data_IF_441132214643
#
_entry.id   IF_441132214643
#
_cell.length_a   1.000
_cell.length_b   1.000
_cell.length_c   1.000
_cell.angle_alpha   90.00
_cell.angle_beta   90.00
_cell.angle_gamma   90.00
#
_symmetry.space_group_name_H-M   'P 1'
#
loop_
_entity.id
_entity.type
_entity.pdbx_description
1 polymer ?
#
# COMPACT_ATOMS: atom_id res chain seq x y z
N UNK A 1 -26.26 62.14 81.75
CA UNK A 1 -26.12 62.64 80.24
C UNK A 1 -24.17 62.83 80.83
N UNK A 2 -23.30 62.41 79.82
CA UNK A 2 -22.14 63.15 80.23
C UNK A 2 -21.90 63.92 79.11
N UNK A 3 -20.92 64.84 79.22
CA UNK A 3 -20.51 65.85 78.30
C UNK A 3 -20.32 65.36 77.39
N UNK A 4 -19.27 64.66 77.41
CA UNK A 4 -18.12 63.21 75.98
C UNK A 4 -19.02 62.97 75.23
N UNK A 5 -20.23 63.04 75.03
CA UNK A 5 -21.48 62.43 74.13
C UNK A 5 -22.24 63.30 72.95
N UNK A 6 -21.88 64.62 73.46
CA UNK A 6 -22.40 65.32 72.83
C UNK A 6 -21.60 65.89 71.62
N UNK A 7 -20.09 65.41 71.80
CA UNK A 7 -19.42 66.23 70.65
C UNK A 7 -18.88 64.81 69.87
N UNK A 8 -19.15 63.49 70.16
CA UNK A 8 -19.34 62.36 69.22
C UNK A 8 -20.95 62.13 68.56
N UNK A 9 -21.80 62.86 69.38
CA UNK A 9 -22.96 63.06 68.30
C UNK A 9 -23.25 63.91 67.17
N UNK A 10 -22.47 64.83 67.32
CA UNK A 10 -21.85 65.72 66.55
C UNK A 10 -21.53 65.51 65.22
N UNK A 11 -19.75 64.89 65.79
CA UNK A 11 -19.45 63.96 64.59
C UNK A 11 -19.97 63.31 63.84
N UNK A 12 -20.90 62.70 64.95
CA UNK A 12 -21.41 61.39 64.03
C UNK A 12 -22.46 62.12 62.54
N UNK A 13 -23.01 63.23 63.26
CA UNK A 13 -23.96 63.97 62.39
C UNK A 13 -23.26 64.34 60.93
N UNK A 14 -22.08 64.89 61.25
CA UNK A 14 -21.41 65.78 60.25
C UNK A 14 -20.38 64.67 59.59
N UNK A 15 -20.39 63.21 60.09
CA UNK A 15 -20.07 62.20 59.20
C UNK A 15 -21.07 61.57 58.65
N UNK A 16 -22.26 61.48 58.79
CA UNK A 16 -23.28 61.41 57.98
C UNK A 16 -23.22 62.60 57.04
N UNK A 17 -23.69 63.64 56.90
CA UNK A 17 -24.08 64.61 55.66
C UNK A 17 -22.78 64.34 55.20
N UNK A 18 -21.64 64.47 55.91
CA UNK A 18 -20.46 64.28 54.16
C UNK A 18 -20.33 63.00 53.34
N UNK A 19 -21.09 61.94 54.08
CA UNK A 19 -21.24 60.77 53.44
C UNK A 19 -22.08 60.37 52.35
N UNK A 20 -23.46 61.72 52.57
CA UNK A 20 -24.20 61.61 51.96
C UNK A 20 -24.47 61.71 50.49
N UNK A 21 -23.30 62.82 49.64
CA UNK A 21 -22.81 63.11 48.18
C UNK A 21 -22.08 61.72 48.02
N UNK A 22 -21.07 60.71 48.61
CA UNK A 22 -20.22 60.11 48.55
C UNK A 22 -21.60 58.66 48.29
N UNK A 23 -22.58 58.39 48.80
CA UNK A 23 -23.30 57.65 48.87
C UNK A 23 -24.07 57.47 47.93
N UNK A 24 -24.56 58.54 47.58
CA UNK A 24 -25.37 58.95 45.98
C UNK A 24 -24.57 58.82 44.80
N UNK A 25 -23.30 58.72 44.90
CA UNK A 25 -22.69 58.78 43.55
C UNK A 25 -22.05 56.93 43.25
N UNK A 26 -22.38 56.35 44.49
CA UNK A 26 -21.86 55.29 44.66
C UNK A 26 -23.40 54.55 43.53
N UNK A 27 -24.45 54.80 44.55
CA UNK A 27 -25.58 54.48 44.29
C UNK A 27 -26.17 54.93 42.85
N UNK A 28 -25.69 55.26 41.71
CA UNK A 28 -25.57 56.17 40.55
C UNK A 28 -24.77 55.78 39.83
N UNK A 29 -23.50 55.88 39.65
CA UNK A 29 -22.42 55.43 38.82
C UNK A 29 -21.94 54.03 39.32
N UNK A 30 -21.90 53.85 40.34
CA UNK A 30 -21.14 52.17 40.50
C UNK A 30 -21.91 51.09 40.89
N UNK A 31 -23.29 51.46 40.91
CA UNK A 31 -24.55 50.78 40.62
C UNK A 31 -25.03 49.78 39.40
N UNK A 32 -24.06 50.60 38.31
CA UNK A 32 -24.30 50.48 36.89
C UNK A 32 -23.07 49.56 36.16
N UNK A 33 -22.18 49.27 37.74
CA UNK A 33 -21.23 48.47 36.95
C UNK A 33 -21.62 46.84 37.40
N UNK A 34 -20.72 46.09 36.51
CA UNK A 34 -21.00 44.75 37.02
C UNK A 34 -20.70 44.45 38.72
N UNK A 35 -21.25 43.88 39.36
CA UNK A 35 -20.97 43.03 41.05
C UNK A 35 -19.55 42.72 40.85
N UNK A 36 -18.82 41.87 39.95
CA UNK A 36 -17.49 41.65 39.70
C UNK A 36 -16.58 42.87 38.96
N UNK A 37 -16.73 43.70 38.63
CA UNK A 37 -15.99 44.45 38.22
C UNK A 37 -15.11 44.81 39.68
N UNK A 38 -13.66 45.33 38.47
CA UNK A 38 -12.89 45.26 39.58
C UNK A 38 -12.68 47.19 39.94
N UNK A 39 -13.49 48.14 39.10
CA UNK A 39 -13.95 49.63 39.86
C UNK A 39 -14.47 49.30 41.04
N UNK A 40 -15.58 48.46 40.45
CA UNK A 40 -16.89 48.48 41.51
C UNK A 40 -16.15 47.72 42.97
N UNK A 41 -15.93 46.38 42.95
CA UNK A 41 -14.87 46.32 43.94
C UNK A 41 -13.94 47.23 45.07
N UNK A 42 -13.76 47.52 43.96
CA UNK A 42 -12.35 49.00 44.78
C UNK A 42 -13.10 49.72 45.31
N UNK A 43 -14.06 50.40 44.69
CA UNK A 43 -14.88 51.21 45.34
C UNK A 43 -15.70 50.81 46.50
N UNK A 44 -16.28 49.69 46.67
CA UNK A 44 -17.30 49.53 48.01
C UNK A 44 -16.21 48.96 48.88
N UNK A 45 -15.12 48.18 48.32
CA UNK A 45 -13.92 47.82 49.21
C UNK A 45 -13.13 49.04 50.02
N UNK A 46 -13.30 49.71 49.50
CA UNK A 46 -12.24 51.40 50.32
C UNK A 46 -13.49 52.11 51.07
N UNK A 47 -15.07 52.13 50.63
CA UNK A 47 -15.69 52.68 51.29
C UNK A 47 -16.10 52.16 52.54
N UNK A 48 -16.32 50.14 52.42
CA UNK A 48 -16.28 49.63 53.56
C UNK A 48 -15.11 49.90 54.44
N UNK A 49 -14.17 49.69 54.09
CA UNK A 49 -12.76 50.29 54.83
C UNK A 49 -12.80 51.21 55.96
N UNK A 50 -13.34 52.56 55.24
CA UNK A 50 -13.95 54.06 55.26
C UNK A 50 -14.82 53.53 56.75
N UNK A 51 -15.86 53.05 56.12
CA UNK A 51 -16.94 52.75 57.59
C UNK A 51 -16.35 52.05 59.02
N UNK A 52 -15.67 50.59 58.83
CA UNK A 52 -14.99 50.19 59.65
C UNK A 52 -14.35 50.84 60.88
N UNK A 53 -13.51 52.01 59.73
CA UNK A 53 -12.48 52.66 60.69
C UNK A 53 -13.71 53.59 61.63
N UNK A 54 -14.07 54.67 60.67
CA UNK A 54 -14.84 55.26 61.18
C UNK A 54 -16.03 54.89 62.05
N UNK A 55 -16.79 53.92 62.09
CA UNK A 55 -17.74 53.39 62.90
C UNK A 55 -17.05 52.91 64.51
N UNK A 56 -15.61 52.20 64.15
CA UNK A 56 -14.68 52.30 65.42
C UNK A 56 -14.51 53.46 66.22
N UNK A 57 -14.21 54.49 65.58
CA UNK A 57 -13.67 55.86 65.98
C UNK A 57 -14.77 56.37 67.01
N UNK A 58 -15.82 56.27 66.17
CA UNK A 58 -17.19 57.06 66.87
C UNK A 58 -18.02 55.85 67.64
N UNK A 59 -17.60 54.79 68.00
CA UNK A 59 -18.13 53.31 68.78
C UNK A 59 -19.67 53.03 68.24
N UNK A 60 -19.92 53.35 66.61
CA UNK A 60 -21.12 53.11 65.73
C UNK A 60 -20.73 51.69 64.93
N UNK A 61 -20.99 50.46 66.38
CA UNK A 61 -20.83 49.34 66.02
C UNK A 61 -22.07 48.87 64.44
N UNK A 62 -22.72 49.08 64.22
CA UNK A 62 -23.25 49.20 63.22
C UNK A 62 -22.78 49.37 62.26
N UNK A 63 -22.36 50.55 62.01
CA UNK A 63 -21.70 51.10 60.67
C UNK A 63 -20.40 50.19 60.85
N UNK A 64 -19.36 50.31 61.58
CA UNK A 64 -18.53 49.39 61.81
C UNK A 64 -18.57 47.84 61.34
N UNK A 65 -19.94 46.89 61.44
CA UNK A 65 -19.98 45.86 60.77
C UNK A 65 -20.62 45.64 59.69
N UNK A 66 -21.11 46.70 59.16
CA UNK A 66 -21.53 47.06 57.63
C UNK A 66 -20.27 47.63 56.99
N UNK A 67 -19.27 48.46 57.67
CA UNK A 67 -18.31 48.33 56.57
C UNK A 67 -17.23 46.80 56.18
N UNK A 68 -17.12 46.57 57.32
CA UNK A 68 -16.55 44.54 58.03
C UNK A 68 -17.28 43.83 56.60
N UNK A 69 -18.53 43.76 56.60
CA UNK A 69 -19.19 42.66 55.67
C UNK A 69 -19.22 43.10 54.23
N UNK A 70 -19.01 44.71 53.94
CA UNK A 70 -18.65 45.09 52.44
C UNK A 70 -17.30 44.98 51.90
N UNK A 71 -16.81 44.66 53.00
CA UNK A 71 -15.04 44.67 52.52
C UNK A 71 -14.95 43.02 52.32
N UNK A 72 -15.39 42.74 53.29
CA UNK A 72 -15.35 40.51 53.13
C UNK A 72 -16.24 40.56 51.86
N UNK A 73 -17.69 40.91 51.41
CA UNK A 73 -18.23 40.57 50.49
C UNK A 73 -17.24 40.95 48.99
N UNK A 74 -16.78 42.08 48.74
CA UNK A 74 -15.77 42.13 47.92
C UNK A 74 -14.53 41.63 47.71
N UNK A 75 -14.15 41.54 48.86
CA UNK A 75 -12.97 40.81 48.39
C UNK A 75 -13.20 39.37 48.21
N UNK A 76 -14.19 38.66 48.44
CA UNK A 76 -14.83 37.00 48.11
C UNK A 76 -15.12 37.41 46.24
N UNK A 77 -16.12 38.22 46.53
CA UNK A 77 -16.46 38.27 44.77
C UNK A 77 -15.34 38.47 44.08
N UNK A 78 -14.12 39.18 44.28
CA UNK A 78 -12.53 39.76 43.58
C UNK A 78 -11.70 38.30 43.40
N UNK A 79 -12.61 37.34 44.49
CA UNK A 79 -11.42 35.92 44.15
C UNK A 79 -12.19 35.46 43.30
N UNK A 80 -13.95 35.30 43.42
CA UNK A 80 -14.38 33.93 42.03
C UNK A 80 -14.36 34.99 41.19
N UNK A 81 -13.99 36.21 40.55
CA UNK A 81 -13.74 36.17 39.44
C UNK A 81 -12.66 36.13 38.61
N UNK A 82 -11.04 36.15 39.56
CA UNK A 82 -9.98 35.36 39.20
C UNK A 82 -10.01 33.92 38.78
N UNK A 83 -10.90 33.03 40.02
CA UNK A 83 -11.24 31.89 39.42
C UNK A 83 -11.36 31.41 38.38
N UNK A 84 -12.91 32.31 38.00
CA UNK A 84 -13.64 32.25 36.36
C UNK A 84 -12.77 32.70 35.63
N UNK A 85 -12.44 33.48 35.52
CA UNK A 85 -11.02 34.06 34.30
C UNK A 85 -10.09 33.06 34.42
N UNK A 86 -9.55 32.62 35.36
CA UNK A 86 -8.47 30.90 35.80
C UNK A 86 -9.18 29.79 34.52
N UNK A 87 -10.30 29.60 35.20
CA UNK A 87 -11.41 28.58 34.36
C UNK A 87 -10.92 28.56 33.53
N UNK A 88 -11.51 29.94 32.59
CA UNK A 88 -11.99 30.12 31.34
C UNK A 88 -10.87 29.71 30.30
N UNK A 89 -9.26 30.36 31.14
CA UNK A 89 -8.02 30.23 30.29
C UNK A 89 -8.00 28.66 29.97
N UNK A 90 -8.14 27.77 31.25
CA UNK A 90 -8.21 26.33 31.16
C UNK A 90 -8.64 25.79 30.45
N UNK A 91 -10.77 26.04 30.14
CA UNK A 91 -11.03 25.09 28.94
C UNK A 91 -10.65 25.85 27.77
N UNK A 92 -10.55 27.00 27.46
CA UNK A 92 -9.67 27.13 26.12
C UNK A 92 -8.63 27.02 25.95
N UNK A 93 -7.24 26.65 26.47
CA UNK A 93 -6.21 25.78 26.43
C UNK A 93 -6.20 24.54 26.14
N UNK A 94 -7.61 23.89 27.01
CA UNK A 94 -7.41 22.36 27.23
C UNK A 94 -8.51 21.95 25.72
N UNK A 95 -9.33 23.12 25.19
CA UNK A 95 -10.18 22.84 24.02
C UNK A 95 -9.29 23.04 23.27
N UNK A 96 -8.01 23.93 23.02
CA UNK A 96 -7.66 23.70 21.92
C UNK A 96 -6.06 22.97 21.80
N UNK A 97 -5.63 22.00 22.90
CA UNK A 97 -4.92 20.96 22.98
C UNK A 97 -5.86 19.69 22.05
N UNK A 98 -6.95 19.59 22.85
CA UNK A 98 -7.76 18.57 22.41
C UNK A 98 -8.15 18.58 20.82
N UNK A 99 -8.33 20.28 20.15
CA UNK A 99 -8.98 20.27 18.88
C UNK A 99 -7.29 20.06 18.05
N UNK A 100 -5.99 20.30 18.25
CA UNK A 100 -4.88 19.75 17.47
C UNK A 100 -4.77 18.53 18.00
N UNK A 101 -4.57 17.62 19.23
CA UNK A 101 -4.75 16.30 19.11
C UNK A 101 -5.61 15.43 18.09
N UNK A 102 -7.27 16.03 17.99
CA UNK A 102 -7.67 15.44 17.08
C UNK A 102 -7.25 15.11 16.21
N UNK A 103 -7.08 17.04 15.30
CA UNK A 103 -6.51 17.06 13.86
C UNK A 103 -5.22 15.77 13.42
N UNK A 104 -4.42 15.87 14.57
CA UNK A 104 -3.20 14.87 14.49
C UNK A 104 -3.23 14.01 14.44
N UNK A 105 -4.26 13.36 15.08
CA UNK A 105 -5.57 11.90 14.97
C UNK A 105 -5.52 11.63 13.69
N UNK A 106 -6.21 12.37 12.93
CA UNK A 106 -7.16 12.26 11.70
C UNK A 106 -5.71 12.54 10.90
N UNK A 107 -4.70 13.19 10.74
CA UNK A 107 -3.73 13.29 9.89
C UNK A 107 -2.81 11.84 9.83
N UNK A 108 -2.55 11.52 10.43
CA UNK A 108 -1.97 10.40 11.17
C UNK A 108 -3.02 8.92 10.28
N UNK A 109 -4.39 9.10 10.96
CA UNK A 109 -5.20 7.83 10.44
C UNK A 109 -5.08 8.16 8.65
N UNK A 110 -5.38 9.43 8.31
CA UNK A 110 -5.43 9.72 6.72
C UNK A 110 -4.06 8.88 6.10
N UNK A 111 -2.97 9.56 7.07
CA UNK A 111 -1.66 8.87 6.26
C UNK A 111 -1.48 7.52 6.16
N UNK A 112 -1.96 7.00 7.43
CA UNK A 112 -2.10 5.54 7.55
C UNK A 112 -2.89 4.96 6.52
N UNK A 113 -3.71 5.36 6.06
CA UNK A 113 -4.94 4.85 5.11
C UNK A 113 -4.52 5.07 3.93
N UNK A 114 -3.93 6.41 3.67
CA UNK A 114 -2.80 6.36 2.22
C UNK A 114 -1.77 5.55 1.82
N UNK A 115 -0.86 5.35 3.01
CA UNK A 115 -0.09 4.29 2.91
C UNK A 115 -0.70 2.56 2.59
N UNK A 116 -1.31 2.33 3.28
CA UNK A 116 -1.81 1.09 3.11
C UNK A 116 -2.69 0.73 1.95
N UNK A 117 -3.14 1.76 0.96
CA UNK A 117 -3.71 1.82 0.05
C UNK A 117 -2.89 1.67 -0.78
N UNK A 118 -2.03 2.70 -0.93
CA UNK A 118 -0.35 2.16 -1.64
C UNK A 118 0.06 1.07 -1.59
N UNK A 119 0.32 0.44 -0.48
CA UNK A 119 0.95 -0.80 -0.65
C UNK A 119 -0.14 -2.24 -0.90
N UNK A 120 -1.46 -1.82 -0.81
CA UNK A 120 -2.03 -2.81 -1.68
C UNK A 120 -2.17 -2.64 -3.05
N UNK A 121 -2.08 -1.59 -3.59
CA UNK A 121 -2.05 -1.31 -5.22
C UNK A 121 -0.73 -1.85 -5.60
N UNK A 122 0.19 -1.44 -4.90
CA UNK A 122 1.89 -2.05 -5.02
C UNK A 122 2.02 -3.53 -5.04
N UNK A 123 1.22 -4.49 -4.00
CA UNK A 123 1.14 -5.71 -4.03
C UNK A 123 0.81 -6.23 -4.94
N UNK A 124 -0.88 -5.40 -5.38
CA UNK A 124 -1.54 -5.87 -6.70
C UNK A 124 -0.56 -5.86 -8.17
N UNK A 125 -0.23 -5.05 -8.23
CA UNK A 125 0.90 -4.48 -9.46
C UNK A 125 2.01 -5.64 -9.59
N UNK A 126 2.63 -5.91 -8.23
CA UNK A 126 3.72 -7.18 -8.63
C UNK A 126 3.12 -7.94 -8.36
N UNK A 127 1.97 -8.81 -8.02
CA UNK A 127 1.18 -10.11 -8.26
C UNK A 127 0.80 -10.28 -9.93
N UNK A 128 0.19 -8.93 -10.29
CA UNK A 128 -0.34 -9.00 -12.04
C UNK A 128 0.94 -9.38 -12.46
N UNK A 129 1.84 -8.90 -12.43
CA UNK A 129 3.21 -8.41 -13.30
C UNK A 129 3.78 -9.99 -13.31
N UNK A 130 3.87 -10.58 -11.84
CA UNK A 130 4.65 -12.06 -12.22
C UNK A 130 3.29 -13.19 -12.73
N UNK A 131 2.33 -12.91 -12.51
CA UNK A 131 1.36 -13.38 -13.32
C UNK A 131 1.74 -13.37 -14.66
N UNK A 132 1.84 -12.48 -15.42
CA UNK A 132 1.93 -12.53 -16.65
C UNK A 132 3.37 -13.21 -17.03
N UNK A 133 4.75 -12.60 -16.00
CA UNK A 133 5.75 -12.98 -16.43
C UNK A 133 5.90 -14.77 -16.24
N UNK A 134 4.73 -15.24 -15.40
CA UNK A 134 4.51 -16.65 -15.45
C UNK A 134 4.11 -17.53 -16.65
N UNK A 135 2.43 -16.94 -17.20
CA UNK A 135 2.15 -17.30 -18.16
C UNK A 135 3.17 -16.97 -19.50
N UNK A 136 4.31 -16.09 -19.53
CA UNK A 136 5.28 -15.44 -20.75
C UNK A 136 5.62 -16.67 -20.85
N UNK A 137 6.92 -16.96 -19.55
CA UNK A 137 7.91 -17.83 -19.50
C UNK A 137 7.11 -19.23 -19.65
N UNK A 138 5.56 -19.74 -19.22
CA UNK A 138 4.93 -20.99 -19.43
C UNK A 138 5.39 -21.01 -20.79
N UNK A 139 4.40 -20.06 -21.82
CA UNK A 139 4.49 -20.12 -23.25
C UNK A 139 6.00 -20.07 -24.41
N UNK A 140 6.63 -19.55 -23.58
CA UNK A 140 8.17 -19.31 -23.98
C UNK A 140 8.44 -21.08 -23.90
N UNK A 141 7.97 -22.04 -22.96
CA UNK A 141 8.91 -23.39 -22.05
C UNK A 141 8.57 -24.20 -23.10
N UNK A 142 6.96 -24.37 -23.47
CA UNK A 142 5.75 -24.61 -24.32
C UNK A 142 6.35 -24.51 -25.60
N UNK A 143 6.63 -23.43 -26.40
CA UNK A 143 6.98 -23.60 -27.33
C UNK A 143 8.64 -23.95 -27.88
N UNK A 144 9.18 -23.80 -26.86
CA UNK A 144 10.83 -24.31 -26.81
C UNK A 144 10.59 -26.05 -27.25
N UNK A 145 9.47 -26.37 -26.16
CA UNK A 145 9.76 -28.37 -26.10
C UNK A 145 9.21 -28.50 -27.12
N UNK A 146 8.33 -27.88 -27.75
CA UNK A 146 7.35 -28.17 -29.34
C UNK A 146 8.56 -27.86 -30.45
N UNK A 147 9.14 -27.11 -30.29
CA UNK A 147 10.45 -26.74 -31.46
C UNK A 147 11.63 -28.02 -31.36
N UNK A 148 12.21 -28.26 -29.96
CA UNK A 148 12.42 -29.77 -29.83
C UNK A 148 11.96 -31.10 -30.21
N UNK A 149 10.59 -31.14 -29.83
CA UNK A 149 9.74 -32.65 -30.11
C UNK A 149 9.53 -32.69 -31.89
N UNK A 150 9.42 -31.50 -32.53
CA UNK A 150 9.75 -31.18 -33.98
C UNK A 150 10.83 -31.47 -34.52
N UNK A 151 12.15 -31.22 -34.02
CA UNK A 151 13.53 -31.60 -34.28
C UNK A 151 13.61 -33.18 -34.31
N UNK A 152 13.55 -33.48 -33.06
CA UNK A 152 13.67 -34.83 -33.29
C UNK A 152 12.34 -35.89 -33.40
N UNK A 153 11.06 -35.17 -33.89
CA UNK A 153 10.57 -36.15 -34.88
C UNK A 153 10.80 -35.93 -36.48
N UNK A 154 11.28 -34.61 -36.78
CA UNK A 154 12.05 -34.36 -38.35
C UNK A 154 13.61 -35.03 -38.22
N UNK A 155 14.65 -35.20 -37.30
CA UNK A 155 15.32 -36.22 -37.36
C UNK A 155 14.82 -37.81 -38.11
N UNK A 156 14.54 -37.88 -36.70
CA UNK A 156 13.65 -39.42 -36.71
C UNK A 156 13.07 -40.05 -38.16
N UNK A 157 12.56 -39.14 -39.04
CA UNK A 157 12.10 -39.09 -40.14
C UNK A 157 13.32 -39.34 -41.31
N UNK A 158 13.81 -38.24 -40.89
CA UNK A 158 15.22 -38.48 -41.93
C UNK A 158 16.04 -40.11 -42.08
N UNK A 159 16.24 -40.13 -40.92
CA UNK A 159 17.04 -41.33 -40.77
C UNK A 159 15.88 -42.62 -41.18
N UNK A 160 14.66 -42.56 -40.81
CA UNK A 160 13.87 -43.58 -41.69
C UNK A 160 14.09 -43.78 -43.32
N UNK A 161 13.70 -42.21 -43.67
CA UNK A 161 14.21 -42.53 -45.09
C UNK A 161 15.28 -42.89 -45.94
N UNK A 162 16.37 -42.19 -44.89
CA UNK A 162 17.40 -42.48 -45.38
C UNK A 162 18.24 -43.91 -45.40
N UNK A 163 17.20 -44.92 -43.97
CA UNK A 163 17.23 -46.44 -44.74
C UNK A 163 16.72 -46.82 -45.12
N UNK A 164 15.25 -46.35 -45.11
CA UNK A 164 14.37 -47.25 -46.81
C UNK A 164 15.43 -46.46 -48.19
N UNK A 165 16.08 -45.36 -48.26
CA UNK A 165 16.76 -45.05 -49.75
C UNK A 165 17.62 -46.59 -49.62
N UNK A 166 18.71 -46.55 -48.50
CA UNK A 166 19.79 -47.60 -48.17
C UNK A 166 19.16 -48.91 -48.96
N UNK A 167 18.16 -49.49 -48.30
CA UNK A 167 17.48 -50.67 -48.20
C UNK A 167 16.89 -51.33 -50.10
N UNK A 168 16.19 -49.66 -50.56
CA UNK A 168 16.07 -49.50 -51.75
C UNK A 168 17.56 -49.86 -52.58
N UNK A 169 18.66 -49.41 -52.40
CA UNK A 169 19.54 -49.04 -53.48
C UNK A 169 20.82 -51.38 -52.89
N UNK A 170 20.10 -51.74 -51.98
CA UNK A 170 20.87 -52.88 -51.77
C UNK A 170 19.82 -54.27 -52.73
N UNK A 171 18.66 -53.68 -52.39
CA UNK A 171 18.08 -54.58 -53.56
C UNK A 171 18.29 -54.38 -55.00
N UNK A 172 18.07 -53.47 -55.34
CA UNK A 172 18.33 -52.84 -56.59
C UNK A 172 19.82 -53.27 -57.31
N UNK A 173 21.18 -53.66 -56.12
CA UNK A 173 22.27 -53.95 -56.39
C UNK A 173 21.95 -55.52 -56.47
N UNK A 174 21.31 -55.83 -55.70
CA UNK A 174 21.22 -57.42 -55.63
C UNK A 174 20.16 -58.12 -56.55
N UNK A 175 19.67 -57.64 -57.35
CA UNK A 175 18.77 -57.30 -58.46
C UNK A 175 19.64 -57.62 -59.69
N UNK A 176 20.85 -56.82 -59.98
CA UNK A 176 21.65 -55.92 -60.56
C UNK A 176 22.40 -57.88 -60.86
N UNK A 177 22.91 -57.78 -59.52
CA UNK A 177 23.96 -58.83 -59.61
C UNK A 177 23.28 -60.50 -60.27
N UNK A 178 22.00 -60.36 -59.92
CA UNK A 178 21.25 -61.53 -60.07
C UNK A 178 20.85 -61.86 -61.71
N UNK A 179 20.34 -60.28 -62.19
CA UNK A 179 20.35 -60.68 -63.63
C UNK A 179 21.59 -60.86 -64.10
N UNK A 180 22.99 -60.15 -63.53
CA UNK A 180 24.05 -60.76 -64.69
C UNK A 180 24.24 -61.67 -64.58
N UNK A 181 24.41 -62.52 -63.30
CA UNK A 181 24.55 -63.89 -63.29
C UNK A 181 23.64 -64.65 -64.03
N UNK A 182 22.19 -64.42 -64.00
CA UNK A 182 21.39 -65.14 -65.24
C UNK A 182 22.13 -65.11 -66.60
N UNK A 183 22.27 -63.78 -67.26
CA UNK A 183 22.76 -63.36 -68.34
C UNK A 183 24.16 -64.30 -68.58
N UNK A 184 24.84 -64.26 -67.21
CA UNK A 184 26.01 -65.58 -67.77
C UNK A 184 25.61 -66.91 -68.07
N UNK A 185 24.96 -67.27 -67.26
CA UNK A 185 24.29 -68.25 -67.40
C UNK A 185 23.83 -68.66 -68.74
N UNK A 186 23.22 -67.82 -69.19
CA UNK A 186 22.43 -68.00 -70.38
C UNK A 186 23.26 -68.45 -71.55
N UNK A 187 24.50 -67.06 -71.72
CA UNK A 187 25.98 -67.05 -72.38
C UNK A 187 26.44 -68.40 -72.51
N UNK A 188 26.57 -68.83 -71.02
CA UNK A 188 27.43 -70.24 -70.98
C UNK A 188 26.48 -71.13 -71.55
N UNK A 189 25.16 -70.85 -71.48
CA UNK A 189 23.86 -71.94 -72.34
C UNK A 189 24.35 -72.16 -73.55
N UNK A 190 24.36 -71.02 -74.06
CA UNK A 190 24.68 -70.56 -75.83
C UNK A 190 25.58 -71.34 -76.28
N UNK A 191 26.98 -71.01 -75.17
CA UNK A 191 28.44 -71.41 -76.13
C UNK A 191 28.52 -73.14 -76.11
N UNK A 192 27.93 -73.47 -74.99
CA UNK A 192 27.61 -74.79 -74.78
C UNK A 192 26.79 -75.53 -76.25
N UNK A 193 26.06 -74.91 -76.50
CA UNK A 193 24.73 -75.41 -77.80
C UNK A 193 25.77 -74.97 -79.04
N UNK A 194 26.60 -73.81 -78.96
CA UNK A 194 26.88 -73.46 -80.48
C UNK A 194 28.73 -74.88 -80.09
N UNK A 195 28.96 -75.20 -78.88
CA UNK A 195 30.06 -76.54 -78.88
C UNK A 195 29.55 -78.14 -79.55
N UNK A 196 28.37 -77.69 -79.16
CA UNK A 196 27.93 -79.06 -79.77
C UNK A 196 27.33 -79.17 -81.36
N UNK A 197 26.84 -78.10 -81.57
CA UNK A 197 26.51 -78.15 -82.98
C UNK A 197 28.02 -78.06 -83.84
N UNK A 198 28.78 -77.67 -83.30
CA UNK A 198 30.18 -77.78 -83.91
C UNK A 198 30.70 -79.03 -84.07
N UNK A 199 30.54 -80.20 -82.62
CA UNK A 199 30.75 -81.49 -82.74
C UNK A 199 30.07 -82.11 -83.74
N UNK A 200 28.86 -82.38 -83.88
CA UNK A 200 28.37 -82.77 -84.46
C UNK A 200 28.80 -82.69 -85.74
N UNK A 201 28.55 -81.26 -86.52
CA UNK A 201 28.98 -80.94 -88.15
C UNK A 201 30.72 -82.07 -87.89
N UNK A 202 31.61 -81.92 -86.92
CA UNK A 202 32.78 -82.66 -87.26
C UNK A 202 32.30 -84.21 -87.00
N UNK A 203 31.27 -85.06 -86.84
CA UNK A 203 31.13 -86.12 -86.32
C UNK A 203 30.31 -86.37 -88.19
N UNK A 204 29.28 -85.50 -88.36
CA UNK A 204 29.05 -85.74 -89.86
C UNK A 204 30.28 -85.20 -90.94
N UNK A 205 31.25 -84.85 -90.71
CA UNK A 205 32.43 -85.05 -91.61
C UNK A 205 33.47 -86.29 -91.83
N UNK A 206 33.11 -86.39 -90.11
CA UNK A 206 34.06 -87.79 -90.30
C UNK A 206 33.15 -89.17 -90.89
N UNK A 207 32.04 -89.11 -90.44
CA UNK A 207 31.66 -90.08 -90.96
C UNK A 207 31.24 -89.67 -92.47
N UNK A 208 31.24 -88.79 -93.30
CA UNK A 208 31.59 -88.58 -94.58
C UNK A 208 32.86 -88.96 -95.16
N UNK A 209 33.44 -88.63 -94.38
CA UNK A 209 35.39 -89.27 -94.97
C UNK A 209 35.08 -90.73 -94.57
N UNK A 210 34.65 -91.42 -93.34
CA UNK A 210 34.42 -93.04 -93.36
C UNK A 210 33.95 -93.68 -94.26
N UNK A 211 32.59 -93.21 -94.87
CA UNK A 211 31.96 -93.67 -96.31
C UNK A 211 32.58 -93.24 -97.24
N UNK A 212 33.40 -92.19 -97.45
CA UNK A 212 34.25 -91.57 -98.61
C UNK A 212 35.60 -93.17 -98.79
N UNK A 213 36.33 -93.49 -97.64
CA UNK A 213 37.10 -94.40 -97.27
C UNK A 213 36.79 -95.61 -97.45
N UNK A 214 35.32 -96.36 -96.99
CA UNK A 214 34.70 -97.30 -97.48
C UNK A 214 34.11 -97.73 -98.99
N UNK A 215 33.90 -96.67 -99.70
CA UNK A 215 33.53 -96.79 -100.80
C UNK A 215 34.76 -96.84 -102.19
N UNK A 216 35.86 -96.67 -100.91
CA UNK A 216 37.11 -96.37 -102.22
C UNK A 216 38.43 -97.78 -101.82
N UNK A 217 37.57 -99.20 -101.33
CA UNK A 217 37.74 -100.52 -100.61
C UNK A 217 37.50 -101.47 -101.54
#
# INVERSE_FOLDING_TARGET
MRVTDVPRTVLRLQYQLARFPLQVIGDQFVARLDDESPARLWYEGSLGRLDAVIGGALGDEALRRRGAARMDRSAALGRAARLDDTATERVQAADAELRHTREQAEQRQHAAQATTQQQVREARETAENRKRDAAVTAQRGTAAAKRQADEVAARRKGAARAAEEQDQARIRAAERQATAAAGGKGRAAEAKRAAAAAAETRADRLEDLARTEKDNR
#
